data_IF_966207008959
#
_entry.id   IF_966207008959
#
_cell.length_a   1.000
_cell.length_b   1.000
_cell.length_c   1.000
_cell.angle_alpha   90.00
_cell.angle_beta   90.00
_cell.angle_gamma   90.00
#
_symmetry.space_group_name_H-M   'P 1'
#
loop_
_entity.id
_entity.type
_entity.pdbx_description
1 polymer ?
#
# COMPACT_ATOMS: atom_id res chain seq x y z
N UNK A 1 -21.51 6.02 -5.79
CA UNK A 1 -20.59 4.56 -5.70
C UNK A 1 -21.83 3.33 -5.14
N UNK A 2 -22.22 2.47 -6.07
CA UNK A 2 -23.07 1.23 -4.54
C UNK A 2 -22.10 0.98 -3.37
N UNK A 3 -22.65 0.57 -2.48
CA UNK A 3 -21.94 0.19 -1.49
C UNK A 3 -21.61 -1.05 -1.45
N UNK A 4 -20.04 -1.30 -1.88
CA UNK A 4 -19.61 -2.52 -2.19
C UNK A 4 -19.33 -3.14 -0.84
N UNK A 5 -19.55 -4.78 -0.51
CA UNK A 5 -19.55 -5.41 0.84
C UNK A 5 -18.32 -6.21 0.34
N UNK A 6 -17.60 -6.53 1.52
CA UNK A 6 -16.47 -7.34 1.57
C UNK A 6 -16.53 -8.61 0.93
N UNK A 7 -18.04 -9.35 0.94
CA UNK A 7 -18.91 -10.00 0.15
C UNK A 7 -18.38 -10.27 -1.68
N UNK A 8 -18.00 -8.83 -1.58
CA UNK A 8 -17.85 -9.00 -3.40
C UNK A 8 -16.50 -9.33 -4.03
N UNK A 9 -15.30 -9.27 -2.83
CA UNK A 9 -14.00 -9.88 -2.82
C UNK A 9 -13.57 -11.31 -2.70
N UNK A 10 -13.85 -12.08 -3.87
CA UNK A 10 -13.76 -13.14 -4.06
C UNK A 10 -11.98 -13.82 -4.08
N UNK A 11 -12.07 -15.28 -4.69
CA UNK A 11 -11.23 -15.56 -5.45
C UNK A 11 -10.73 -15.50 -6.48
N UNK A 12 -11.15 -16.21 -7.09
CA UNK A 12 -11.96 -15.50 -8.67
C UNK A 12 -11.66 -14.11 -8.90
N UNK A 13 -12.18 -13.04 -8.45
CA UNK A 13 -11.77 -11.57 -8.55
C UNK A 13 -10.70 -11.41 -8.52
N UNK A 14 -9.84 -12.17 -8.02
CA UNK A 14 -8.69 -11.60 -7.22
C UNK A 14 -7.49 -12.24 -8.34
N UNK A 15 -7.72 -13.43 -8.56
CA UNK A 15 -7.19 -14.59 -9.68
C UNK A 15 -6.92 -13.16 -11.06
N UNK A 16 -8.74 -13.10 -11.69
CA UNK A 16 -8.74 -12.13 -12.22
C UNK A 16 -8.01 -11.40 -12.79
N UNK A 17 -7.79 -10.57 -11.28
CA UNK A 17 -7.03 -9.20 -11.18
C UNK A 17 -5.51 -9.01 -10.91
N UNK A 18 -4.88 -10.40 -10.55
CA UNK A 18 -3.52 -10.50 -10.83
C UNK A 18 -3.01 -10.81 -12.51
N UNK A 19 -4.38 -11.35 -13.23
CA UNK A 19 -4.00 -11.60 -14.58
C UNK A 19 -3.84 -10.31 -15.37
N UNK A 20 -5.15 -9.33 -15.28
CA UNK A 20 -5.31 -7.89 -15.63
C UNK A 20 -3.88 -7.36 -15.34
N UNK A 21 -3.56 -7.20 -14.26
CA UNK A 21 -2.08 -6.67 -13.06
C UNK A 21 -0.98 -6.90 -14.41
N UNK A 22 -0.78 -8.22 -14.29
CA UNK A 22 0.38 -8.76 -15.28
C UNK A 22 0.73 -8.66 -16.43
N UNK A 23 -0.72 -8.78 -17.30
CA UNK A 23 -1.01 -8.38 -18.44
C UNK A 23 -0.84 -6.67 -18.82
N UNK A 24 -0.91 -5.86 -17.76
CA UNK A 24 -0.90 -4.46 -18.05
C UNK A 24 0.51 -3.54 -18.71
N UNK A 25 0.30 -2.44 -19.52
CA UNK A 25 1.35 -2.07 -20.09
C UNK A 25 2.26 -1.21 -19.33
N UNK A 26 1.90 -1.37 -18.12
CA UNK A 26 2.58 -0.07 -17.11
C UNK A 26 3.73 -0.60 -16.27
N UNK A 27 3.84 -1.87 -17.23
CA UNK A 27 5.14 -2.13 -16.70
C UNK A 27 5.63 -2.81 -15.27
N UNK A 28 4.18 -3.38 -14.48
CA UNK A 28 4.26 -4.19 -13.48
C UNK A 28 4.95 -5.39 -13.43
N UNK A 29 5.85 -5.29 -12.45
CA UNK A 29 6.49 -6.97 -12.87
C UNK A 29 6.26 -8.06 -11.27
N UNK A 30 6.42 -9.08 -11.41
CA UNK A 30 7.00 -10.12 -10.26
C UNK A 30 7.57 -9.97 -9.30
N UNK A 31 7.87 -9.04 -8.35
CA UNK A 31 8.57 -8.61 -7.14
C UNK A 31 9.31 -9.70 -7.02
N UNK A 32 10.71 -10.09 -6.66
CA UNK A 32 11.35 -11.14 -6.14
C UNK A 32 10.81 -11.63 -5.05
N UNK A 33 11.10 -12.53 -4.02
CA UNK A 33 10.35 -12.92 -3.04
C UNK A 33 12.22 -13.83 -2.47
N UNK A 34 12.87 -12.74 -1.70
CA UNK A 34 14.36 -13.39 -1.46
C UNK A 34 14.34 -13.69 0.48
N UNK A 35 14.75 -15.15 0.69
CA UNK A 35 15.01 -15.27 2.02
C UNK A 35 15.95 -13.93 2.52
N UNK A 36 15.60 -13.79 3.62
CA UNK A 36 16.25 -13.02 4.55
C UNK A 36 18.09 -13.13 4.44
N UNK A 37 18.50 -14.60 4.92
CA UNK A 37 19.94 -15.44 5.05
C UNK A 37 20.40 -15.36 3.33
N UNK A 38 20.13 -14.80 2.71
CA UNK A 38 20.70 -14.55 0.85
C UNK A 38 20.44 -12.77 0.91
N UNK A 39 20.85 -12.28 2.14
CA UNK A 39 20.37 -10.82 1.90
C UNK A 39 21.83 -10.12 2.61
N UNK A 40 22.75 -9.21 3.37
CA UNK A 40 23.14 -8.86 4.33
C UNK A 40 22.52 -8.05 5.24
N UNK A 41 21.77 -8.38 5.62
CA UNK A 41 20.38 -7.95 6.53
C UNK A 41 21.00 -8.19 7.69
N UNK A 42 21.54 -7.94 8.82
CA UNK A 42 21.66 -8.22 10.06
C UNK A 42 20.49 -8.53 10.86
N UNK A 43 19.70 -9.44 10.70
CA UNK A 43 18.35 -10.11 11.36
C UNK A 43 18.76 -10.97 12.30
N UNK A 44 18.96 -10.63 13.75
CA UNK A 44 18.56 -11.76 14.68
C UNK A 44 17.37 -11.89 14.71
N UNK A 45 17.07 -12.99 14.72
CA UNK A 45 15.59 -13.57 14.46
C UNK A 45 15.21 -14.84 14.51
N UNK A 46 14.81 -15.52 15.45
CA UNK A 46 14.18 -16.97 15.90
C UNK A 46 13.54 -17.69 14.61
N UNK A 47 12.97 -16.98 13.41
CA UNK A 47 12.26 -17.26 12.55
C UNK A 47 12.78 -17.19 11.44
N UNK A 48 12.12 -18.07 10.47
CA UNK A 48 12.55 -17.95 8.61
C UNK A 48 11.93 -16.61 8.02
N UNK A 49 12.63 -16.30 7.29
CA UNK A 49 12.21 -14.51 6.80
C UNK A 49 12.35 -14.42 5.57
N UNK A 50 11.26 -14.47 4.93
CA UNK A 50 11.61 -14.01 3.04
C UNK A 50 10.95 -13.01 3.23
N UNK A 51 11.61 -12.05 2.19
CA UNK A 51 11.08 -11.08 1.81
C UNK A 51 11.14 -10.19 0.39
N UNK A 52 9.45 -10.35 0.18
CA UNK A 52 8.83 -9.63 -0.99
C UNK A 52 8.81 -8.16 -0.94
N UNK A 53 9.40 -7.95 -2.18
CA UNK A 53 10.38 -6.67 -2.71
C UNK A 53 9.58 -5.76 -3.56
N UNK A 54 8.07 -5.40 -3.11
CA UNK A 54 7.65 -4.46 -3.81
C UNK A 54 8.33 -2.81 -3.33
N UNK A 55 9.03 -2.85 -3.06
CA UNK A 55 10.06 -1.50 -3.57
C UNK A 55 11.38 -1.53 -4.83
N UNK A 56 10.69 -2.15 -5.48
CA UNK A 56 11.45 -2.97 -6.65
C UNK A 56 10.56 -2.24 -7.79
N UNK A 57 8.96 -2.10 -7.34
CA UNK A 57 8.03 -1.53 -8.58
C UNK A 57 8.74 -0.32 -8.97
N UNK A 58 7.97 0.42 -10.39
CA UNK A 58 8.40 1.71 -10.64
C UNK A 58 7.72 2.82 -9.95
N UNK A 59 6.86 2.67 -9.19
CA UNK A 59 5.98 3.39 -8.56
C UNK A 59 6.25 3.27 -6.92
N UNK A 60 5.38 2.15 -6.16
CA UNK A 60 5.79 1.13 -5.46
C UNK A 60 4.42 0.15 -5.69
N UNK A 61 4.50 -0.88 -4.72
CA UNK A 61 3.11 -1.58 -4.96
C UNK A 61 1.86 -0.97 -5.29
N UNK A 62 1.84 0.20 -5.41
CA UNK A 62 0.76 0.64 -5.87
C UNK A 62 0.63 0.66 -7.30
N UNK A 63 1.54 1.05 -7.97
CA UNK A 63 0.88 0.16 -9.34
C UNK A 63 0.34 -0.68 -9.79
N UNK A 64 0.21 -1.92 -9.07
CA UNK A 64 -0.75 -3.01 -9.10
C UNK A 64 -2.24 -2.96 -8.93
N UNK A 65 -2.34 -1.95 -8.08
CA UNK A 65 -4.04 -1.74 -8.21
C UNK A 65 -4.49 -0.92 -9.13
N UNK A 66 -3.54 0.51 -9.19
CA UNK A 66 -3.99 1.06 -10.41
C UNK A 66 -3.73 0.72 -11.66
N UNK A 67 -2.79 -0.53 -12.08
CA UNK A 67 -3.07 -1.47 -13.44
C UNK A 67 -4.42 -1.76 -13.50
N UNK A 68 -4.93 -2.67 -12.00
CA UNK A 68 -6.48 -3.51 -12.46
C UNK A 68 -7.48 -2.27 -12.61
N UNK A 69 -7.41 -0.77 -11.45
CA UNK A 69 -8.39 -0.25 -11.87
C UNK A 69 -8.60 0.55 -13.66
N UNK A 70 -7.46 0.37 -14.34
CA UNK A 70 -7.35 1.55 -15.20
C UNK A 70 -8.04 0.29 -16.37
N UNK A 71 -7.16 -1.09 -16.61
CA UNK A 71 -7.78 -1.93 -17.01
C UNK A 71 -9.13 -2.15 -17.29
N UNK A 72 -10.35 -1.68 -16.10
CA UNK A 72 -11.10 -1.90 -16.20
C UNK A 72 -12.36 -0.66 -16.29
N UNK A 73 -11.30 0.24 -16.80
CA UNK A 73 -12.11 1.73 -17.59
C UNK A 73 -11.76 1.91 -18.48
N UNK A 74 -12.69 2.56 -19.18
CA UNK A 74 -12.44 3.22 -20.80
C UNK A 74 -11.30 4.00 -21.27
N UNK A 75 -10.39 3.38 -22.21
CA UNK A 75 -9.38 4.48 -22.53
C UNK A 75 -9.50 5.71 -23.36
N UNK A 76 -8.95 6.47 -22.63
CA UNK A 76 -8.64 8.37 -22.90
C UNK A 76 -10.12 8.72 -21.96
N UNK A 77 -10.43 7.76 -20.79
CA UNK A 77 -11.73 8.42 -20.04
C UNK A 77 -10.74 9.82 -18.62
N UNK A 78 -11.92 10.53 -18.60
CA UNK A 78 -11.72 11.33 -17.53
C UNK A 78 -11.80 10.87 -15.95
N UNK A 79 -10.37 10.87 -15.18
CA UNK A 79 -10.47 10.65 -13.78
C UNK A 79 -9.68 11.57 -12.88
N UNK A 80 -10.18 11.52 -11.95
CA UNK A 80 -9.98 12.38 -10.89
C UNK A 80 -9.48 11.45 -9.46
N UNK A 81 -8.65 12.11 -8.89
CA UNK A 81 -8.31 11.35 -7.71
C UNK A 81 -7.92 12.23 -6.36
N UNK A 82 -7.30 11.63 -5.22
CA UNK A 82 -6.68 12.49 -4.04
C UNK A 82 -5.78 11.91 -3.58
N UNK A 83 -4.55 12.17 -3.50
CA UNK A 83 -2.86 11.62 -3.49
C UNK A 83 -1.95 12.46 -3.49
N UNK A 84 -1.32 12.61 -2.68
CA UNK A 84 0.56 13.65 -2.91
C UNK A 84 1.51 12.47 -3.03
N UNK A 85 1.06 11.25 -2.82
CA UNK A 85 1.90 10.19 -2.56
C UNK A 85 2.34 9.03 -3.70
N UNK A 86 2.21 7.86 -3.36
CA UNK A 86 2.71 6.80 -4.39
C UNK A 86 1.52 6.51 -5.02
N UNK A 87 0.03 7.09 -4.95
CA UNK A 87 -1.33 6.37 -5.21
C UNK A 87 -0.72 7.25 -6.43
N UNK A 88 -0.92 8.83 -6.42
CA UNK A 88 -1.06 9.91 -7.13
C UNK A 88 0.25 9.59 -8.27
N UNK A 89 1.37 9.54 -8.04
CA UNK A 89 2.27 8.95 -9.05
C UNK A 89 1.96 8.12 -9.84
N UNK A 90 1.56 7.34 -9.42
CA UNK A 90 1.28 5.97 -9.77
C UNK A 90 0.14 5.97 -11.43
N UNK A 91 -1.36 6.88 -10.11
CA UNK A 91 -2.32 7.22 -11.64
C UNK A 91 -1.85 7.98 -12.14
N UNK A 92 -0.80 8.88 -12.17
CA UNK A 92 -0.44 10.04 -13.38
C UNK A 92 0.30 9.38 -14.50
N UNK A 93 1.33 8.29 -14.19
CA UNK A 93 1.60 7.32 -14.78
C UNK A 93 1.06 6.54 -15.78
N UNK A 94 -0.14 6.12 -15.04
CA UNK A 94 -1.64 5.20 -15.79
C UNK A 94 -2.06 5.75 -16.78
N UNK A 95 -2.39 7.19 -16.21
CA UNK A 95 -3.20 8.06 -17.22
C UNK A 95 -2.56 8.29 -18.02
N UNK A 96 -1.15 8.37 -18.34
CA UNK A 96 -0.39 9.13 -19.22
C UNK A 96 -0.21 7.73 -20.43
N UNK A 97 -0.44 6.07 -19.84
CA UNK A 97 -0.17 5.54 -20.91
C UNK A 97 -1.32 4.98 -21.41
N UNK A 98 -2.51 5.15 -20.39
CA UNK A 98 -3.84 4.73 -21.45
C UNK A 98 -5.02 6.20 -22.06
N UNK A 99 -4.06 7.00 -22.26
CA UNK A 99 -4.49 8.22 -23.01
C UNK A 99 -5.67 8.97 -22.25
N UNK A 100 -5.61 8.78 -20.78
CA UNK A 100 -6.52 9.10 -20.20
C UNK A 100 -6.60 10.87 -19.37
N UNK A 101 -7.40 11.56 -19.52
CA UNK A 101 -7.29 12.92 -18.65
C UNK A 101 -7.40 12.64 -17.21
N UNK A 102 -6.47 12.63 -16.34
CA UNK A 102 -6.06 12.63 -14.88
C UNK A 102 -6.16 14.23 -14.36
N UNK A 103 -6.69 14.24 -13.09
CA UNK A 103 -6.57 15.06 -12.46
C UNK A 103 -6.36 14.70 -11.05
N UNK A 104 -4.87 15.44 -10.02
CA UNK A 104 -4.85 14.93 -8.79
C UNK A 104 -4.93 16.16 -8.10
N UNK A 105 -6.19 15.61 -6.96
CA UNK A 105 -6.30 17.07 -5.71
C UNK A 105 -5.46 16.38 -4.72
N UNK A 106 -4.66 17.45 -4.13
CA UNK A 106 -3.89 16.92 -3.31
C UNK A 106 -4.06 18.22 -1.87
N UNK A 107 -2.81 18.19 -1.03
CA UNK A 107 -2.95 19.13 -0.01
C UNK A 107 -2.47 20.58 -0.55
N UNK A 108 -2.17 21.61 -0.18
CA UNK A 108 -1.27 22.69 -0.62
C UNK A 108 -0.40 22.31 0.64
N UNK A 109 0.19 21.82 1.29
CA UNK A 109 1.03 21.66 2.94
C UNK A 109 1.82 20.21 1.79
N UNK A 110 1.30 19.72 0.76
CA UNK A 110 2.69 18.58 0.20
C UNK A 110 3.68 18.90 -0.54
N UNK A 111 4.73 18.64 -0.38
CA UNK A 111 6.38 19.06 -1.03
C UNK A 111 5.97 19.46 -2.60
N UNK A 112 5.90 20.49 -3.10
CA UNK A 112 5.75 20.87 -4.65
C UNK A 112 6.73 20.11 -5.25
N UNK A 113 7.77 19.75 -4.82
CA UNK A 113 8.54 18.48 -5.68
C UNK A 113 7.43 17.43 -6.43
N UNK A 114 6.52 16.58 -5.55
CA UNK A 114 5.14 15.62 -5.86
C UNK A 114 4.74 16.01 -6.62
N UNK A 115 4.07 17.08 -6.54
CA UNK A 115 3.33 17.64 -7.99
C UNK A 115 3.56 18.52 -9.22
N UNK A 116 5.09 18.36 -9.03
CA UNK A 116 6.08 18.64 -10.01
C UNK A 116 6.00 17.18 -10.88
N UNK A 117 6.16 16.51 -9.77
CA UNK A 117 6.35 15.16 -10.66
C UNK A 117 5.41 14.53 -11.20
N UNK A 118 4.00 14.34 -10.68
CA UNK A 118 2.70 14.53 -11.16
C UNK A 118 2.44 14.67 -12.22
N UNK A 119 2.76 16.08 -12.34
CA UNK A 119 2.48 17.08 -13.58
C UNK A 119 3.12 16.66 -15.07
N UNK A 120 4.81 16.37 -14.53
CA UNK A 120 5.52 15.73 -15.76
C UNK A 120 5.04 14.39 -16.25
N UNK A 121 3.80 13.71 -16.30
CA UNK A 121 3.13 12.53 -16.83
C UNK A 121 2.26 13.22 -17.68
N UNK A 122 2.14 14.66 -17.45
CA UNK A 122 0.74 15.50 -18.07
C UNK A 122 -0.60 15.48 -17.65
N UNK A 123 -0.95 14.98 -16.19
CA UNK A 123 -2.12 15.18 -15.38
C UNK A 123 -1.92 16.75 -14.64
N UNK A 124 -3.51 16.98 -14.63
CA UNK A 124 -3.72 18.14 -14.14
C UNK A 124 -3.01 18.02 -12.54
N UNK A 125 -2.67 19.05 -11.58
CA UNK A 125 -2.57 19.28 -10.23
C UNK A 125 -3.65 20.44 -9.84
N UNK A 126 -4.26 20.74 -8.55
CA UNK A 126 -4.90 21.31 -8.15
C UNK A 126 -4.76 21.08 -7.00
N UNK A 127 -3.74 22.03 -6.36
CA UNK A 127 -3.50 22.05 -4.61
C UNK A 127 -4.45 23.17 -3.56
N UNK A 128 -4.96 22.74 -2.63
CA UNK A 128 -5.61 23.04 -1.98
C UNK A 128 -5.79 23.06 -0.35
N UNK A 129 -6.31 23.26 0.20
CA UNK A 129 -6.87 23.27 1.75
C UNK A 129 -6.63 21.74 1.97
N UNK A 130 -6.43 21.03 2.80
CA UNK A 130 -6.36 19.61 3.39
C UNK A 130 -8.24 19.72 3.63
N UNK A 131 -9.12 20.40 4.18
CA UNK A 131 -10.27 20.71 4.56
C UNK A 131 -10.83 20.68 3.20
N UNK A 132 -10.30 21.03 2.09
CA UNK A 132 -11.48 21.41 0.88
C UNK A 132 -11.55 20.17 -0.25
N UNK A 133 -10.41 19.25 0.37
CA UNK A 133 -9.57 18.22 -0.87
C UNK A 133 -11.09 17.16 -1.22
N UNK A 134 -11.91 16.47 -0.45
CA UNK A 134 -13.29 16.08 -0.75
C UNK A 134 -14.19 17.21 -1.79
N UNK A 135 -14.17 17.92 -0.95
CA UNK A 135 -15.07 19.05 -2.07
C UNK A 135 -14.97 19.36 -3.37
N UNK A 136 -13.60 19.44 -3.42
CA UNK A 136 -12.86 20.12 -4.78
C UNK A 136 -12.80 18.74 -5.90
N UNK A 137 -12.88 17.38 -5.03
CA UNK A 137 -13.01 16.04 -5.80
C UNK A 137 -14.62 16.05 -6.53
N UNK A 138 -15.49 16.24 -5.52
CA UNK A 138 -16.88 16.15 -5.70
C UNK A 138 -17.28 16.97 -6.33
N UNK A 139 -16.67 18.25 -6.79
CA UNK A 139 -16.91 18.95 -7.99
C UNK A 139 -16.72 18.61 -9.13
N UNK A 140 -15.06 18.24 -9.44
CA UNK A 140 -14.88 17.42 -10.83
C UNK A 140 -15.61 16.49 -11.07
N UNK A 141 -16.48 15.16 -9.98
CA UNK A 141 -17.17 14.46 -10.67
C UNK A 141 -18.35 14.77 -10.72
N UNK A 142 -18.86 16.12 -10.24
CA UNK A 142 -20.50 16.45 -10.67
C UNK A 142 -20.67 17.34 -11.10
N UNK A 143 -19.67 18.29 -11.70
CA UNK A 143 -19.25 19.74 -12.82
C UNK A 143 -18.66 18.74 -13.84
N UNK A 144 -17.55 18.31 -13.90
CA UNK A 144 -16.78 18.12 -14.81
C UNK A 144 -16.30 16.65 -15.52
N UNK A 145 -17.96 15.62 -14.82
CA UNK A 145 -17.94 14.91 -15.41
C UNK A 145 -16.83 13.66 -14.96
N UNK A 146 -15.94 14.13 -14.51
CA UNK A 146 -15.18 13.02 -13.72
C UNK A 146 -15.35 11.73 -13.29
N UNK A 147 -14.29 10.81 -13.24
CA UNK A 147 -14.53 9.47 -12.51
C UNK A 147 -13.65 9.49 -11.49
N UNK A 148 -14.16 9.14 -10.19
CA UNK A 148 -13.16 9.08 -9.15
C UNK A 148 -12.52 7.76 -8.96
N UNK A 149 -10.81 7.94 -8.82
CA UNK A 149 -10.36 6.44 -8.58
C UNK A 149 -10.04 7.07 -7.37
N UNK A 150 -10.70 6.10 -6.65
CA UNK A 150 -10.21 6.19 -4.93
C UNK A 150 -8.76 5.54 -4.72
N UNK A 151 -7.91 5.90 -3.77
CA UNK A 151 -6.79 5.54 -3.66
C UNK A 151 -6.02 4.48 -2.34
N UNK A 152 -7.59 4.00 -2.00
CA UNK A 152 -7.42 2.37 -1.15
C UNK A 152 -9.11 2.11 -0.62
N UNK A 153 -10.09 2.78 -0.82
CA UNK A 153 -11.76 2.43 -0.80
C UNK A 153 -12.06 1.72 -2.18
N UNK A 154 -11.48 1.05 -2.67
CA UNK A 154 -11.85 0.90 -4.26
C UNK A 154 -11.26 -0.61 -4.49
N UNK A 155 -12.48 -1.67 -5.02
CA UNK A 155 -12.36 -2.94 -5.05
C UNK A 155 -11.78 -3.39 -5.91
N UNK A 156 -11.46 -2.53 -7.05
CA UNK A 156 -10.68 -2.72 -8.44
C UNK A 156 -9.47 -2.34 -7.62
N UNK A 157 -9.10 -1.62 -6.93
CA UNK A 157 -7.75 -1.20 -6.57
C UNK A 157 -7.22 -2.43 -5.42
N UNK A 158 -8.40 -3.00 -4.95
CA UNK A 158 -8.01 -3.80 -3.62
C UNK A 158 -7.62 -5.13 -4.24
N UNK A 159 -8.53 -5.55 -5.63
CA UNK A 159 -8.57 -7.09 -6.25
C UNK A 159 -6.75 -6.67 -6.81
N UNK A 160 -6.07 -5.66 -7.39
CA UNK A 160 -4.78 -5.78 -7.87
C UNK A 160 -3.87 -5.87 -7.21
N UNK A 161 -4.12 -5.16 -5.57
CA UNK A 161 -3.23 -5.63 -4.30
C UNK A 161 -3.40 -6.73 -4.24
N UNK A 162 -3.98 -8.50 -4.72
CA UNK A 162 -3.72 -9.16 -4.65
C UNK A 162 -2.40 -10.06 -4.60
N UNK A 163 -1.30 -9.17 -4.05
CA UNK A 163 0.11 -9.82 -3.99
C UNK A 163 0.09 -11.12 -3.37
N UNK A 164 -0.24 -11.67 -2.41
CA UNK A 164 -0.37 -12.54 -1.44
C UNK A 164 -0.91 -13.92 -2.42
N UNK A 165 -1.22 -13.60 -3.58
CA UNK A 165 -1.14 -14.92 -4.29
C UNK A 165 -0.10 -15.40 -5.12
N UNK A 166 1.04 -14.15 -4.99
CA UNK A 166 2.56 -14.42 -5.91
C UNK A 166 3.41 -14.73 -4.67
N UNK A 167 3.26 -14.57 -3.18
CA UNK A 167 3.48 -14.76 -2.38
C UNK A 167 3.61 -16.44 -1.83
N UNK A 168 2.19 -16.94 -2.39
CA UNK A 168 1.95 -18.13 -2.21
C UNK A 168 2.78 -19.10 -3.19
N UNK A 169 3.15 -18.69 -4.30
CA UNK A 169 3.72 -18.89 -5.49
C UNK A 169 5.35 -19.49 -5.19
N UNK A 170 5.84 -18.93 -4.07
CA UNK A 170 6.94 -18.88 -3.46
C UNK A 170 7.25 -19.35 -2.37
N UNK A 171 6.17 -19.38 -1.23
CA UNK A 171 6.33 -19.59 0.09
C UNK A 171 4.87 -20.27 0.26
N UNK A 172 4.21 -21.62 0.07
CA UNK A 172 2.80 -21.83 -0.37
C UNK A 172 2.20 -21.42 0.97
N UNK A 173 2.86 -21.99 1.89
CA UNK A 173 2.27 -22.55 3.51
C UNK A 173 3.20 -21.36 4.38
N UNK A 174 2.64 -20.11 4.03
CA UNK A 174 3.29 -18.97 5.69
C UNK A 174 2.93 -19.43 6.81
N UNK A 175 3.50 -19.34 7.95
CA UNK A 175 3.30 -19.09 8.96
C UNK A 175 2.50 -17.44 9.55
N UNK A 176 3.13 -16.45 8.60
CA UNK A 176 3.16 -14.87 9.18
C UNK A 176 3.24 -14.73 8.16
N UNK A 177 2.33 -13.51 7.61
CA UNK A 177 2.68 -12.33 6.91
C UNK A 177 2.33 -11.02 7.30
N UNK A 178 3.49 -10.17 7.01
CA UNK A 178 3.59 -9.21 7.75
C UNK A 178 3.63 -8.18 6.74
N UNK A 179 2.99 -7.03 6.98
CA UNK A 179 2.25 -6.29 5.92
C UNK A 179 1.67 -4.68 6.36
N UNK A 180 2.43 -3.45 5.76
CA UNK A 180 2.20 -2.24 6.22
C UNK A 180 0.79 -1.67 6.25
N UNK A 181 0.37 -0.96 6.99
CA UNK A 181 -1.41 -0.64 7.00
C UNK A 181 -1.53 1.21 6.77
N UNK A 182 -1.84 1.55 5.42
CA UNK A 182 -2.76 2.77 5.88
C UNK A 182 -4.03 2.96 5.73
N UNK A 183 -4.58 3.04 4.43
CA UNK A 183 -5.82 3.38 4.38
C UNK A 183 -6.40 1.92 4.14
N UNK A 184 -5.44 0.96 4.37
CA UNK A 184 -6.11 -0.41 4.51
C UNK A 184 -6.05 -1.43 3.07
N UNK A 185 -6.16 -0.70 1.97
CA UNK A 185 -6.06 -1.20 1.01
C UNK A 185 -4.98 -2.40 0.49
N UNK A 186 -3.65 -2.35 0.62
CA UNK A 186 -2.72 -3.04 0.36
C UNK A 186 -2.82 -4.43 1.36
N UNK A 187 -3.09 -4.09 2.82
CA UNK A 187 -3.32 -5.09 3.55
C UNK A 187 -4.50 -6.25 3.86
N UNK A 188 -5.64 -5.34 2.95
CA UNK A 188 -6.74 -6.01 2.97
C UNK A 188 -6.77 -7.05 1.74
N UNK A 189 -6.01 -6.67 0.38
CA UNK A 189 -5.70 -7.35 -0.67
C UNK A 189 -5.03 -8.67 -0.74
N UNK A 190 -3.85 -8.41 0.45
CA UNK A 190 -3.04 -9.47 0.51
C UNK A 190 -3.83 -10.39 1.34
N UNK A 191 -4.81 -10.00 2.69
CA UNK A 191 -5.02 -10.91 3.27
C UNK A 191 -6.35 -11.58 2.36
N UNK A 192 -6.67 -11.31 1.95
CA UNK A 192 -8.03 -11.92 1.37
C UNK A 192 -7.66 -12.94 0.31
N UNK A 193 -6.00 -12.37 -0.28
CA UNK A 193 -6.01 -13.44 -1.64
C UNK A 193 -4.88 -14.82 -0.54
N UNK A 194 -4.38 -14.60 0.63
CA UNK A 194 -4.24 -15.61 1.33
C UNK A 194 -5.15 -16.43 1.73
N UNK A 195 -6.16 -15.90 2.24
CA UNK A 195 -7.48 -16.75 3.47
C UNK A 195 -8.40 -17.31 2.66
N UNK A 196 -8.47 -16.37 1.20
CA UNK A 196 -9.58 -17.66 0.31
C UNK A 196 -8.69 -18.49 -0.28
N UNK A 197 -7.55 -18.34 -0.32
CA UNK A 197 -6.65 -19.64 -0.98
C UNK A 197 -6.72 -20.82 0.37
N UNK A 198 -7.35 -20.62 1.09
CA UNK A 198 -7.76 -21.78 1.99
C UNK A 198 -6.46 -21.94 3.38
N UNK A 199 -5.87 -20.73 3.41
CA UNK A 199 -4.55 -20.95 4.33
C UNK A 199 -5.43 -19.92 5.57
N UNK A 200 -6.16 -20.83 6.12
CA UNK A 200 -7.07 -19.79 7.00
C UNK A 200 -5.68 -20.24 8.49
N UNK A 201 -4.86 -20.96 8.57
CA UNK A 201 -3.60 -20.48 9.69
C UNK A 201 -2.79 -19.67 9.09
N UNK A 202 -2.57 -19.18 8.73
CA UNK A 202 -1.51 -18.19 8.04
C UNK A 202 -2.42 -17.26 9.18
N UNK A 203 -1.23 -16.47 10.21
CA UNK A 203 -1.44 -15.24 11.06
C UNK A 203 -1.18 -14.43 10.00
N UNK A 204 -2.09 -13.05 10.06
CA UNK A 204 -1.69 -12.16 8.76
C UNK A 204 -1.52 -10.84 9.86
N UNK A 205 -0.39 -9.96 10.26
CA UNK A 205 -0.36 -9.17 11.05
C UNK A 205 -0.01 -7.54 9.88
N UNK A 206 -1.24 -6.37 10.37
CA UNK A 206 -0.80 -4.96 10.13
C UNK A 206 -0.47 -4.30 10.66
N UNK A 207 1.17 -3.40 10.04
CA UNK A 207 1.80 -2.31 10.67
C UNK A 207 1.21 -1.20 10.56
N UNK A 208 1.31 -0.36 11.54
CA UNK A 208 0.74 0.95 11.28
C UNK A 208 1.70 1.95 12.19
N UNK A 209 1.83 3.50 11.94
CA UNK A 209 2.67 3.89 12.67
C UNK A 209 1.76 4.48 14.09
N UNK A 210 2.49 4.64 15.44
CA UNK A 210 2.20 5.25 16.65
C UNK A 210 0.84 6.39 16.45
N UNK A 211 1.85 7.13 15.65
CA UNK A 211 1.25 8.84 15.23
C UNK A 211 0.03 8.28 14.08
N UNK A 212 0.02 7.47 13.45
CA UNK A 212 -1.18 7.52 12.55
C UNK A 212 -1.82 6.37 12.33
N UNK A 213 -2.34 5.29 13.53
CA UNK A 213 -3.03 3.92 14.00
C UNK A 213 -4.53 3.96 13.70
N UNK A 214 -4.87 4.99 12.30
CA UNK A 214 -6.52 4.60 12.15
C UNK A 214 -6.69 3.05 12.05
N UNK A 215 -6.37 2.14 11.51
CA UNK A 215 -7.19 1.00 11.46
C UNK A 215 -6.95 0.21 12.73
N UNK A 216 -5.80 0.39 13.83
CA UNK A 216 -5.85 0.25 15.08
C UNK A 216 -7.04 0.24 15.78
N UNK A 217 -7.21 2.10 15.78
CA UNK A 217 -8.63 2.64 16.66
C UNK A 217 -9.72 1.60 16.18
N UNK A 218 -9.52 1.83 14.85
CA UNK A 218 -10.70 1.15 14.04
C UNK A 218 -11.38 -0.27 14.60
N UNK A 219 -10.33 -1.03 14.51
CA UNK A 219 -10.60 -2.21 15.35
C UNK A 219 -11.29 -2.02 16.77
N UNK A 220 -10.42 -1.46 17.72
CA UNK A 220 -11.07 -0.99 18.93
C UNK A 220 -12.47 -0.42 18.76
N UNK A 221 -12.63 0.32 17.90
CA UNK A 221 -14.00 0.87 17.78
C UNK A 221 -15.06 0.11 16.85
N UNK A 222 -14.56 -0.92 16.21
CA UNK A 222 -15.67 -1.55 15.34
C UNK A 222 -16.12 -0.78 14.21
N UNK A 223 -15.27 -0.09 13.59
CA UNK A 223 -15.82 1.05 13.10
C UNK A 223 -14.40 1.71 12.14
N UNK A 224 -14.81 2.11 10.71
CA UNK A 224 -13.76 3.09 10.00
C UNK A 224 -13.50 4.74 11.39
N UNK A 225 -12.31 4.51 11.65
CA UNK A 225 -12.27 6.54 12.06
C UNK A 225 -11.30 6.88 11.37
N UNK A 226 -10.86 8.11 11.76
CA UNK A 226 -10.23 9.38 11.57
C UNK A 226 -9.41 9.50 12.37
N UNK A 227 -7.96 10.24 12.23
CA UNK A 227 -7.80 11.00 13.12
C UNK A 227 -6.44 12.17 12.62
N UNK A 228 -5.86 12.62 13.39
CA UNK A 228 -4.94 13.60 12.95
C UNK A 228 -3.41 12.78 12.66
N UNK A 229 -3.18 12.22 11.42
CA UNK A 229 -2.08 11.31 11.69
C UNK A 229 -0.79 12.23 11.47
N UNK A 230 -0.03 11.76 12.11
CA UNK A 230 1.49 12.27 12.10
C UNK A 230 2.35 10.98 12.39
N UNK A 231 2.96 10.95 11.19
CA UNK A 231 4.39 10.08 10.91
C UNK A 231 5.43 10.70 9.71
N UNK A 232 6.54 10.00 10.22
CA UNK A 232 7.21 10.23 9.18
C UNK A 232 7.01 9.14 7.71
N UNK A 233 6.32 8.00 8.13
CA UNK A 233 5.86 7.13 7.29
C UNK A 233 4.11 7.84 6.49
N UNK A 234 4.55 8.71 5.71
CA UNK A 234 3.30 9.62 5.21
C UNK A 234 2.39 8.97 4.47
N UNK A 235 2.95 7.90 3.95
CA UNK A 235 2.27 7.00 3.10
C UNK A 235 1.19 6.27 3.68
N UNK A 236 1.35 5.93 4.98
CA UNK A 236 0.59 5.12 6.47
C UNK A 236 -0.48 6.16 6.92
N UNK A 237 -0.42 7.70 6.51
CA UNK A 237 -1.33 8.51 7.21
C UNK A 237 -2.96 8.51 6.78
N UNK A 238 -3.26 8.18 5.68
CA UNK A 238 -4.45 7.97 5.32
C UNK A 238 -5.78 7.54 6.62
N UNK A 239 -6.96 8.39 6.72
CA UNK A 239 -7.29 7.34 7.79
C UNK A 239 -8.21 5.81 7.53
N UNK A 240 -8.44 4.84 7.51
CA UNK A 240 -9.27 3.74 7.44
C UNK A 240 -10.30 3.88 6.88
N UNK A 241 -10.88 2.95 5.69
CA UNK A 241 -12.34 3.13 4.94
C UNK A 241 -12.92 1.50 5.17
N UNK A 242 -14.08 2.29 4.37
CA UNK A 242 -15.55 0.81 4.90
C UNK A 242 -14.87 -0.83 4.35
N UNK A 243 -14.42 -0.38 3.07
CA UNK A 243 -14.20 -1.83 2.35
C UNK A 243 -12.86 -2.37 3.14
N UNK A 244 -11.61 -2.09 2.53
CA UNK A 244 -10.81 -2.75 3.54
C UNK A 244 -10.68 -2.66 4.96
N UNK A 245 -11.80 -1.78 6.27
CA UNK A 245 -11.82 -2.51 7.58
C UNK A 245 -12.28 -3.47 7.55
N UNK A 246 -13.90 -3.36 6.67
CA UNK A 246 -14.08 -4.97 6.67
C UNK A 246 -13.32 -5.99 6.38
N UNK A 247 -12.98 -6.11 5.23
CA UNK A 247 -11.49 -7.21 5.33
C UNK A 247 -10.23 -7.32 5.83
N UNK A 248 -10.04 -6.30 6.67
CA UNK A 248 -9.02 -6.50 7.59
C UNK A 248 -9.57 -7.26 8.78
N UNK A 249 -11.13 -6.81 9.30
CA UNK A 249 -12.20 -7.82 10.28
C UNK A 249 -12.03 -8.88 10.41
N UNK A 250 -12.13 -8.91 8.89
CA UNK A 250 -12.59 -10.62 8.38
C UNK A 250 -10.77 -11.50 8.23
N UNK A 251 -10.07 -11.45 8.06
CA UNK A 251 -8.75 -11.76 7.56
C UNK A 251 -7.41 -11.11 8.04
N UNK A 252 -7.41 -10.25 9.00
CA UNK A 252 -6.16 -9.75 9.68
C UNK A 252 -6.00 -10.02 11.08
N UNK A 253 -5.40 -10.68 11.77
CA UNK A 253 -5.11 -11.39 13.06
C UNK A 253 -4.98 -9.81 14.13
N UNK A 254 -4.17 -9.01 13.99
CA UNK A 254 -3.81 -8.11 14.53
C UNK A 254 -3.08 -6.80 13.77
N UNK A 255 -3.74 -5.77 14.62
CA UNK A 255 -2.85 -4.13 13.95
C UNK A 255 -1.64 -3.90 14.62
N UNK A 256 -0.38 -3.95 14.57
CA UNK A 256 1.24 -3.67 15.48
C UNK A 256 1.35 -2.17 15.10
N UNK A 257 1.27 -1.81 16.17
CA UNK A 257 2.24 -0.48 15.91
C UNK A 257 3.66 -0.08 16.32
N UNK A 258 3.96 0.84 15.27
CA UNK A 258 5.62 0.97 15.19
C UNK A 258 5.75 2.54 15.66
N UNK A 259 6.97 2.69 16.49
CA UNK A 259 7.39 4.39 16.21
C UNK A 259 7.59 4.96 14.96
N UNK A 260 7.91 5.85 14.99
CA UNK A 260 9.12 6.69 13.91
C UNK A 260 10.09 6.60 14.01
N UNK A 261 10.65 5.94 15.50
CA UNK A 261 12.21 5.93 15.85
C UNK A 261 12.28 4.54 15.38
N UNK A 262 11.61 3.23 15.74
CA UNK A 262 11.68 1.85 14.70
C UNK A 262 11.52 2.10 13.54
N UNK A 263 11.06 3.00 12.56
CA UNK A 263 11.05 3.39 11.14
C UNK A 263 12.43 3.77 10.63
N UNK A 264 12.47 4.76 11.40
CA UNK A 264 14.17 5.08 11.22
C UNK A 264 15.35 4.17 11.07
N UNK A 265 14.99 3.30 12.10
CA UNK A 265 16.10 2.27 12.09
C UNK A 265 16.02 1.22 10.93
N UNK A 266 14.99 0.92 10.69
CA UNK A 266 14.29 -0.19 9.93
C UNK A 266 14.95 0.45 8.17
N UNK A 267 14.67 1.53 7.90
CA UNK A 267 15.14 2.32 6.55
C UNK A 267 16.59 2.28 6.97
N UNK A 268 17.42 2.84 7.82
CA UNK A 268 18.74 2.88 7.49
C UNK A 268 19.43 1.64 7.63
N UNK A 269 19.04 0.13 8.64
CA UNK A 269 19.48 -1.12 8.56
C UNK A 269 19.33 -1.52 6.72
N UNK A 270 18.09 -1.27 6.15
CA UNK A 270 18.06 -1.59 5.02
C UNK A 270 18.54 -1.03 3.73
N UNK A 271 18.85 0.36 3.60
CA UNK A 271 19.79 1.03 3.26
C UNK A 271 21.27 0.54 3.46
N UNK A 272 21.59 0.37 4.39
CA UNK A 272 23.14 -0.64 4.10
C UNK A 272 23.23 -1.65 4.12
N UNK A 273 22.34 -2.64 3.69
CA UNK A 273 22.10 -3.99 3.42
C UNK A 273 21.70 -3.96 1.71
N UNK A 274 22.21 -2.49 0.81
CA UNK A 274 21.73 -2.02 -0.52
C UNK A 274 20.20 -1.93 -0.92
N UNK A 275 19.12 -2.25 -0.13
CA UNK A 275 17.98 -1.76 0.13
C UNK A 275 17.47 -0.86 0.08
N UNK A 276 16.84 0.36 -1.10
CA UNK A 276 16.24 1.73 -0.90
C UNK A 276 14.71 1.24 -0.38
N UNK A 277 14.16 1.26 0.36
CA UNK A 277 13.00 1.72 0.85
C UNK A 277 12.61 2.44 1.88
N UNK A 278 11.38 3.39 1.07
CA UNK A 278 11.00 4.74 2.30
C UNK A 278 10.12 4.63 3.40
N UNK A 279 9.98 4.92 4.42
CA UNK A 279 9.67 4.82 5.92
C UNK A 279 8.21 3.66 5.96
N UNK A 280 7.49 4.51 5.02
CA UNK A 280 5.89 3.39 4.53
C UNK A 280 5.81 2.73 4.42
N UNK A 281 7.16 1.64 3.61
CA UNK A 281 7.90 0.44 2.86
C UNK A 281 8.66 -0.54 4.05
N UNK A 282 9.10 0.40 4.98
CA UNK A 282 9.76 -0.25 5.60
C UNK A 282 9.00 -1.02 7.51
N UNK A 283 8.07 -0.04 7.38
CA UNK A 283 7.01 -0.45 8.77
C UNK A 283 6.86 -1.69 9.00
N UNK A 284 6.50 -2.60 8.03
CA UNK A 284 6.29 -4.00 8.31
C UNK A 284 7.57 -4.74 9.30
N UNK A 285 8.50 -4.45 8.12
CA UNK A 285 10.02 -4.67 8.42
C UNK A 285 10.54 -3.87 10.14
N UNK A 286 10.27 -2.88 10.21
CA UNK A 286 10.51 -2.30 11.48
C UNK A 286 9.68 -2.96 12.78
N UNK A 287 8.34 -3.68 12.28
CA UNK A 287 7.58 -4.19 13.40
C UNK A 287 8.46 -5.88 13.89
N UNK A 288 9.31 -6.52 12.47
CA UNK A 288 9.91 -7.54 12.62
C UNK A 288 11.20 -7.20 13.49
N UNK A 289 11.95 -6.47 13.01
CA UNK A 289 13.29 -6.44 14.13
C UNK A 289 13.28 -5.94 15.59
N UNK A 290 12.11 -5.30 15.09
CA UNK A 290 11.57 -4.76 17.05
C UNK A 290 11.44 -5.73 17.66
N UNK A 291 10.90 -7.55 16.92
CA UNK A 291 10.36 -8.45 17.96
C UNK A 291 8.92 -7.90 18.63
N UNK A 292 8.01 -6.85 17.43
CA UNK A 292 6.68 -6.66 17.90
C UNK A 292 5.85 -8.17 17.29
N UNK A 293 6.16 -8.99 16.75
CA UNK A 293 5.37 -9.67 16.05
C UNK A 293 5.26 -10.92 17.07
N UNK A 294 4.32 -11.48 17.75
CA UNK A 294 4.28 -12.41 18.49
C UNK A 294 4.74 -13.57 17.87
N UNK A 295 4.97 -14.46 19.26
CA UNK A 295 5.14 -16.17 18.64
C UNK A 295 5.93 -16.39 17.34
N UNK A 296 7.06 -15.90 16.85
CA UNK A 296 7.92 -16.25 15.29
C UNK A 296 8.48 -17.34 15.97
N UNK A 297 8.94 -17.66 16.77
CA UNK A 297 10.09 -19.29 17.40
C UNK A 297 9.57 -20.54 15.67
N UNK A 298 10.81 -20.29 15.01
CA UNK A 298 10.64 -21.58 14.23
C UNK A 298 9.82 -21.51 13.01
N UNK A 299 8.51 -20.28 13.13
CA UNK A 299 7.61 -19.91 12.15
C UNK A 299 8.59 -19.25 10.36
N UNK A 300 8.12 -19.65 9.33
CA UNK A 300 7.95 -18.77 7.74
C UNK A 300 7.31 -17.74 7.46
N UNK A 301 7.85 -16.69 7.88
CA UNK A 301 7.41 -15.44 7.79
C UNK A 301 7.70 -14.87 6.63
N UNK A 302 6.31 -13.99 5.84
CA UNK A 302 6.89 -13.29 4.95
C UNK A 302 7.06 -11.55 5.49
N UNK A 303 7.51 -11.10 4.91
CA UNK A 303 7.47 -9.35 5.18
C UNK A 303 7.40 -8.97 3.86
N UNK A 304 7.08 -8.27 3.90
CA UNK A 304 6.40 -6.89 2.71
C UNK A 304 6.96 -5.43 2.71
N UNK A 305 8.06 -5.24 1.91
CA UNK A 305 8.80 -3.84 2.04
C UNK A 305 7.93 -3.45 0.87
N UNK A 306 6.99 -2.74 0.93
CA UNK A 306 6.16 -1.79 -0.37
C UNK A 306 5.65 -0.35 -0.88
N UNK A 307 7.56 0.01 -0.78
CA UNK A 307 7.40 1.15 -2.09
C UNK A 307 9.25 1.30 -1.48
N UNK A 308 9.51 2.01 -2.38
CA UNK A 308 11.27 2.83 -2.11
C UNK A 308 11.33 4.37 -2.62
N UNK A 309 9.74 4.55 -2.59
CA UNK A 309 9.75 6.32 -3.20
C UNK A 309 10.21 7.55 -2.17
N UNK A 310 11.65 7.12 -1.96
CA UNK A 310 12.30 8.28 -1.07
C UNK A 310 13.45 8.92 -1.78
N UNK A 311 14.01 10.55 -1.86
CA UNK A 311 14.68 10.94 -2.55
C UNK A 311 15.59 11.25 -1.54
N UNK A 312 16.77 11.54 -2.31
CA UNK A 312 18.11 11.35 -1.78
C UNK A 312 18.31 12.60 -0.64
N UNK A 313 17.57 13.54 -0.49
CA UNK A 313 17.65 14.33 0.60
C UNK A 313 16.74 13.65 2.44
N UNK A 314 15.81 12.76 1.60
CA UNK A 314 14.81 12.32 2.90
C UNK A 314 15.93 11.21 3.62
N UNK A 315 16.81 10.63 2.51
CA UNK A 315 17.82 9.71 3.48
C UNK A 315 18.66 9.95 4.00
N UNK A 316 19.28 11.19 3.76
CA UNK A 316 20.07 11.91 4.75
C UNK A 316 19.80 12.40 6.07
N UNK A 317 18.35 12.31 5.76
CA UNK A 317 17.66 12.49 7.81
C UNK A 317 17.50 10.58 8.68
N UNK A 318 18.12 9.55 7.84
CA UNK A 318 18.15 8.64 8.71
C UNK A 318 19.26 8.12 9.32
N UNK A 319 19.55 8.07 10.66
CA UNK A 319 20.64 7.58 10.96
C UNK A 319 21.55 6.46 10.45
N UNK A 320 22.74 6.96 10.51
CA UNK A 320 23.90 5.99 9.79
C UNK A 320 24.06 4.49 10.43
#
# INVERSE_FOLDING_TARGET
MGDVSAEAVTLDLLREARERVRSSPLGVINTPIIPWCQTTLPLNVSCSVHIKMENMQRTSFKIRGVANQFSRRPRGGCFVTLSAGNYGKSFAYASKHYGSKGKVVMPETAPESRATLIQSFGVEVERVPTSSLMSVVNRCVQEDNMTLLHPYDDLDLIAGHALGLEVLEVVPEPDVVVVCCGGGGLLSGVAAAIKLSGLNKTRIYGVEPEGACTMYQSFIEKKPVWMDAKSIASGLAPPSARLPFELCQLYVEQIILVSDEEIKAAVSTLFKAGLVVEPAGSAAFAALVSNKIPDLEGKKVVCILSGGNVGKDELANFPD
#
